data_IF_395707388694
#
_entry.id   IF_395707388694
#
_cell.length_a   1.000
_cell.length_b   1.000
_cell.length_c   1.000
_cell.angle_alpha   90.00
_cell.angle_beta   90.00
_cell.angle_gamma   90.00
#
_symmetry.space_group_name_H-M   'P 1'
#
loop_
_entity.id
_entity.type
_entity.pdbx_description
1 polymer ?
#
# COMPACT_ATOMS: atom_id res chain seq x y z
N UNK A 1 -50.00 -42.40 -50.48
CA UNK A 1 -48.75 -42.89 -50.62
C UNK A 1 -47.99 -41.68 -50.19
N UNK A 2 -47.57 -41.71 -48.84
CA UNK A 2 -46.84 -40.65 -48.34
C UNK A 2 -45.47 -41.03 -48.65
N UNK A 3 -44.47 -40.08 -49.01
CA UNK A 3 -42.99 -39.67 -49.30
C UNK A 3 -42.69 -38.58 -48.11
N UNK A 4 -42.02 -38.80 -47.21
CA UNK A 4 -41.61 -37.56 -45.94
C UNK A 4 -40.29 -37.99 -46.45
N UNK A 5 -40.01 -36.77 -46.52
CA UNK A 5 -38.14 -36.94 -47.02
C UNK A 5 -37.44 -36.16 -45.68
N UNK A 6 -36.52 -36.85 -45.46
CA UNK A 6 -35.62 -36.34 -44.16
C UNK A 6 -34.54 -36.02 -44.58
N UNK A 7 -34.80 -34.68 -44.48
CA UNK A 7 -33.22 -33.61 -44.04
C UNK A 7 -32.76 -33.84 -43.02
N UNK A 8 -31.84 -34.20 -43.54
CA UNK A 8 -30.30 -34.17 -42.58
C UNK A 8 -29.83 -33.06 -42.15
N UNK A 9 -29.74 -32.57 -40.92
CA UNK A 9 -28.92 -31.27 -40.31
C UNK A 9 -27.18 -30.71 -40.96
N UNK A 10 -27.54 -29.65 -40.06
CA UNK A 10 -26.48 -29.21 -40.81
C UNK A 10 -26.49 -27.58 -39.62
N UNK A 11 -26.09 -27.66 -38.25
CA UNK A 11 -25.95 -26.54 -37.13
C UNK A 11 -24.73 -26.21 -37.31
N UNK A 12 -24.28 -25.22 -38.07
CA UNK A 12 -22.94 -24.49 -37.73
C UNK A 12 -23.24 -23.99 -36.47
N UNK A 13 -22.49 -24.70 -35.36
CA UNK A 13 -21.98 -24.28 -33.99
C UNK A 13 -21.35 -23.01 -34.09
N UNK A 14 -21.84 -21.67 -34.32
CA UNK A 14 -20.73 -20.54 -34.62
C UNK A 14 -20.12 -20.42 -32.46
N UNK A 15 -19.04 -21.28 -32.25
CA UNK A 15 -18.11 -21.11 -31.00
C UNK A 15 -17.90 -19.69 -31.04
N UNK A 16 -19.04 -18.98 -30.23
CA UNK A 16 -18.02 -17.62 -29.74
C UNK A 16 -17.45 -17.64 -28.92
N UNK A 17 -16.06 -17.36 -28.96
CA UNK A 17 -15.14 -17.48 -28.48
C UNK A 17 -15.26 -15.76 -27.32
N UNK A 18 -15.06 -15.96 -26.22
CA UNK A 18 -15.47 -15.42 -25.43
C UNK A 18 -14.23 -13.43 -25.33
N UNK A 19 -14.56 -12.59 -26.16
CA UNK A 19 -14.36 -11.37 -26.30
C UNK A 19 -13.36 -11.36 -24.73
N UNK A 20 -12.14 -11.12 -24.58
CA UNK A 20 -11.70 -10.82 -23.01
C UNK A 20 -11.49 -9.35 -23.69
N UNK A 21 -12.32 -8.71 -23.13
CA UNK A 21 -13.12 -7.70 -23.27
C UNK A 21 -12.20 -7.01 -22.15
N UNK A 22 -10.74 -6.44 -22.19
CA UNK A 22 -10.25 -5.85 -21.40
C UNK A 22 -10.82 -4.60 -20.58
N UNK A 23 -12.04 -4.91 -19.84
CA UNK A 23 -12.74 -3.99 -19.15
C UNK A 23 -12.76 -4.95 -17.89
N UNK A 24 -11.15 -4.89 -17.62
CA UNK A 24 -11.41 -4.95 -15.97
C UNK A 24 -11.76 -3.82 -15.48
N UNK A 25 -12.16 -3.78 -14.01
CA UNK A 25 -13.40 -2.72 -13.46
C UNK A 25 -12.06 -1.75 -13.43
N UNK A 26 -12.12 -0.26 -13.28
CA UNK A 26 -11.56 1.09 -13.71
C UNK A 26 -10.21 0.34 -12.01
N UNK A 27 -9.14 0.54 -12.51
CA UNK A 27 -7.93 0.25 -11.45
C UNK A 27 -8.60 1.67 -10.15
N UNK A 28 -8.22 1.06 -8.99
CA UNK A 28 -8.72 1.69 -8.21
C UNK A 28 -7.90 2.80 -7.70
N UNK A 29 -8.53 4.71 -7.48
CA UNK A 29 -7.57 5.53 -7.34
C UNK A 29 -7.04 5.48 -6.09
N UNK A 30 -6.00 6.38 -6.39
CA UNK A 30 -5.40 6.37 -5.28
C UNK A 30 -6.67 7.08 -3.57
N UNK A 31 -7.63 8.24 -4.33
CA UNK A 31 -8.47 8.56 -3.24
C UNK A 31 -8.78 7.74 -3.22
N UNK A 32 -9.64 6.12 -3.32
CA UNK A 32 -10.11 5.43 -3.12
C UNK A 32 -9.57 4.69 -1.75
N UNK A 33 -7.86 4.05 -1.91
CA UNK A 33 -7.12 3.56 -1.03
C UNK A 33 -7.02 4.86 0.46
N UNK A 34 -7.03 5.71 0.08
CA UNK A 34 -7.11 7.12 0.84
C UNK A 34 -8.38 6.89 1.70
N UNK A 35 -9.45 7.05 1.20
CA UNK A 35 -10.64 7.22 1.83
C UNK A 35 -10.88 5.72 2.43
N UNK A 36 -10.54 5.19 2.27
CA UNK A 36 -10.65 3.43 2.78
C UNK A 36 -9.74 3.71 3.95
N UNK A 37 -8.46 3.67 4.03
CA UNK A 37 -7.93 3.68 5.10
C UNK A 37 -7.90 4.62 6.53
N UNK A 38 -8.34 6.31 5.55
CA UNK A 38 -9.28 7.31 6.48
C UNK A 38 -10.07 6.96 7.82
N UNK A 39 -11.16 6.00 6.97
CA UNK A 39 -12.23 4.85 7.68
C UNK A 39 -11.53 4.72 8.64
N UNK A 40 -10.68 3.83 8.58
CA UNK A 40 -10.16 2.68 9.33
C UNK A 40 -9.84 3.38 10.28
N UNK A 41 -8.93 4.43 10.23
CA UNK A 41 -8.05 5.44 11.63
C UNK A 41 -8.78 6.17 12.71
N UNK A 42 -10.72 6.22 11.87
CA UNK A 42 -11.42 6.66 12.65
C UNK A 42 -12.02 5.98 13.75
N UNK A 43 -11.59 4.63 13.53
CA UNK A 43 -11.80 3.84 15.08
C UNK A 43 -11.54 4.39 16.61
N UNK A 44 -12.28 4.61 17.34
CA UNK A 44 -12.28 4.59 18.89
C UNK A 44 -11.41 4.22 19.60
N UNK A 45 -11.31 3.08 19.41
CA UNK A 45 -10.27 2.28 20.02
C UNK A 45 -9.00 2.73 20.05
N UNK A 46 -8.73 3.50 19.44
CA UNK A 46 -7.19 4.75 18.85
C UNK A 46 -7.30 5.90 19.57
N UNK A 47 -8.68 6.54 20.25
CA UNK A 47 -8.62 7.12 21.33
C UNK A 47 -7.66 7.38 22.46
N UNK A 48 -7.56 6.21 23.37
CA UNK A 48 -5.74 6.94 24.15
C UNK A 48 -4.69 6.79 23.62
N UNK A 49 -4.18 6.92 21.89
CA UNK A 49 -3.36 6.97 21.80
C UNK A 49 -3.30 8.44 20.44
N UNK A 50 -4.49 9.06 20.43
CA UNK A 50 -4.56 9.81 19.35
C UNK A 50 -3.90 11.52 19.45
N UNK A 51 -3.40 11.54 20.90
CA UNK A 51 -2.86 12.76 21.05
C UNK A 51 -1.15 12.52 21.26
N UNK A 52 -1.02 11.07 20.87
CA UNK A 52 0.82 10.81 21.52
C UNK A 52 1.37 9.68 19.71
N UNK A 53 0.29 9.53 19.07
CA UNK A 53 0.74 9.62 17.38
C UNK A 53 0.00 10.30 16.33
N UNK A 54 0.49 10.69 15.48
CA UNK A 54 0.03 11.36 14.41
C UNK A 54 -0.99 9.72 13.25
N UNK A 55 -2.23 10.43 13.67
CA UNK A 55 -3.32 9.66 12.51
C UNK A 55 -3.34 9.71 10.79
N UNK A 56 -3.57 9.12 10.46
CA UNK A 56 -2.96 8.40 9.81
C UNK A 56 -1.68 8.27 10.00
N UNK A 57 -1.04 7.08 9.99
CA UNK A 57 0.59 6.99 9.59
C UNK A 57 0.96 6.89 8.65
N UNK A 58 1.51 8.66 8.40
CA UNK A 58 2.39 8.87 6.98
C UNK A 58 3.71 8.76 7.63
N UNK A 59 4.19 8.20 6.51
CA UNK A 59 5.64 8.03 6.31
C UNK A 59 6.31 9.28 6.19
N UNK A 60 7.03 10.12 6.28
CA UNK A 60 8.22 11.10 5.54
C UNK A 60 7.43 12.15 6.33
N UNK A 61 6.13 12.26 6.83
CA UNK A 61 5.47 13.65 6.29
C UNK A 61 6.32 14.25 7.90
N UNK A 62 5.93 15.84 7.99
CA UNK A 62 6.70 16.27 9.28
C UNK A 62 5.45 15.93 10.47
N UNK A 63 6.71 15.12 11.59
CA UNK A 63 5.75 15.22 12.93
C UNK A 63 5.98 16.29 14.00
N UNK A 64 4.61 16.39 14.47
CA UNK A 64 4.66 17.77 15.56
C UNK A 64 5.25 17.45 16.47
N UNK A 65 6.15 18.87 16.98
CA UNK A 65 7.43 18.36 17.98
C UNK A 65 6.61 18.15 19.37
N UNK A 66 6.02 18.36 19.77
CA UNK A 66 5.17 17.95 20.77
C UNK A 66 5.02 16.40 20.69
N UNK A 67 4.63 15.84 19.58
CA UNK A 67 4.52 14.58 19.77
C UNK A 67 6.03 13.66 19.52
N UNK A 68 6.88 14.57 18.83
CA UNK A 68 8.50 14.58 18.60
C UNK A 68 9.46 14.67 20.07
N UNK A 69 8.53 15.20 21.02
CA UNK A 69 8.89 15.18 22.44
C UNK A 69 8.54 14.42 23.14
N UNK A 70 7.38 13.56 22.97
CA UNK A 70 7.19 12.78 23.93
C UNK A 70 8.01 11.47 24.33
N UNK A 71 8.27 11.52 25.38
CA UNK A 71 9.42 10.84 26.44
C UNK A 71 8.83 9.44 26.70
N UNK A 72 7.10 9.38 27.04
CA UNK A 72 6.41 8.68 27.79
C UNK A 72 6.26 7.15 26.91
N UNK A 73 5.99 6.06 27.70
CA UNK A 73 6.21 4.99 26.69
C UNK A 73 4.14 4.27 26.98
N UNK A 74 4.03 3.67 25.94
CA UNK A 74 2.49 3.03 26.12
C UNK A 74 1.99 2.68 27.56
N UNK A 75 0.88 3.09 28.05
CA UNK A 75 0.51 1.95 28.96
C UNK A 75 -0.16 0.96 28.71
N UNK A 76 -0.55 0.44 30.11
CA UNK A 76 -1.20 -1.10 29.60
C UNK A 76 -2.85 -0.87 28.65
N UNK A 77 -3.29 0.14 29.28
CA UNK A 77 -4.75 0.58 28.01
C UNK A 77 -4.38 1.18 27.07
N UNK A 78 -3.36 1.70 26.80
CA UNK A 78 -2.85 2.34 25.23
C UNK A 78 -2.07 1.20 24.60
N UNK A 79 -1.72 -0.17 24.81
CA UNK A 79 -0.67 -1.63 24.21
C UNK A 79 -2.33 -1.74 23.63
N UNK A 80 -3.44 -1.80 23.69
CA UNK A 80 -4.53 -2.39 23.25
C UNK A 80 -4.68 -1.13 21.86
N UNK A 81 -4.97 -0.08 22.03
CA UNK A 81 -4.61 0.79 21.56
C UNK A 81 -3.90 0.42 20.24
N UNK A 82 -2.44 0.45 20.36
CA UNK A 82 -1.51 0.25 19.81
C UNK A 82 -1.24 -1.08 18.89
N UNK A 83 -2.09 -2.33 19.32
CA UNK A 83 -2.35 -3.34 18.75
C UNK A 83 -3.54 -3.07 17.69
N UNK A 84 -4.35 -2.12 18.45
CA UNK A 84 -5.33 -1.45 16.63
C UNK A 84 -4.81 -0.61 15.68
N UNK A 85 -3.86 -0.33 16.35
CA UNK A 85 -3.37 0.68 15.05
C UNK A 85 -2.70 -0.07 14.14
N UNK A 86 -1.91 -1.53 14.84
CA UNK A 86 -0.94 -2.15 13.90
C UNK A 86 -1.98 -3.04 13.05
N UNK A 87 -2.73 -3.29 13.54
CA UNK A 87 -3.78 -3.85 12.71
C UNK A 87 -4.78 -3.05 11.73
N UNK A 88 -4.90 -2.00 11.65
CA UNK A 88 -5.72 -0.91 10.87
C UNK A 88 -4.14 -0.56 9.92
N UNK A 89 -3.22 -0.33 9.81
CA UNK A 89 -2.12 -0.38 9.51
C UNK A 89 -1.59 -1.57 8.12
N UNK A 90 -2.02 -2.58 8.55
CA UNK A 90 -1.47 -4.12 7.87
C UNK A 90 -3.07 -4.13 6.83
N UNK A 91 -4.11 -4.07 7.43
CA UNK A 91 -5.58 -4.21 6.60
C UNK A 91 -5.36 -2.98 5.64
N UNK A 92 -4.98 -1.61 5.86
CA UNK A 92 -4.73 -0.36 4.71
C UNK A 92 -3.37 -1.10 3.79
N UNK A 93 -2.64 -1.29 4.38
CA UNK A 93 -1.33 -2.40 3.11
C UNK A 93 -2.35 -3.37 2.23
N UNK A 94 -2.93 -4.04 2.98
CA UNK A 94 -3.18 -4.96 2.31
C UNK A 94 -4.31 -5.13 1.47
N UNK A 95 -5.08 -3.88 1.62
CA UNK A 95 -6.23 -3.28 0.69
C UNK A 95 -5.34 -2.88 -0.56
N UNK A 96 -4.09 -1.61 0.04
CA UNK A 96 -3.63 -1.02 -1.39
C UNK A 96 -3.08 -2.19 -2.55
N UNK A 97 -2.55 -3.21 -1.88
CA UNK A 97 -1.74 -4.31 -2.44
C UNK A 97 -2.85 -5.46 -3.63
N UNK A 98 -3.72 -5.32 -2.67
CA UNK A 98 -4.96 -5.97 -3.56
C UNK A 98 -5.42 -5.21 -4.78
N UNK A 99 -5.56 -3.82 -4.86
CA UNK A 99 -5.81 -2.91 -5.55
C UNK A 99 -5.02 -2.37 -6.96
N UNK A 100 -3.43 -1.95 -6.23
CA UNK A 100 -2.89 -1.54 -7.14
C UNK A 100 -1.45 -2.29 -6.83
N UNK A 101 -1.48 -3.03 -6.49
CA UNK A 101 -0.12 -4.58 -6.75
C UNK A 101 0.42 -4.13 -5.70
N UNK A 102 1.42 -5.06 -4.98
CA UNK A 102 2.55 -5.07 -4.03
C UNK A 102 3.74 -3.60 -4.68
N UNK A 103 3.53 -2.87 -3.26
CA UNK A 103 4.31 -2.25 -2.98
C UNK A 103 5.89 -2.66 -3.14
N UNK A 104 6.97 -1.35 -4.13
CA UNK A 104 8.12 -1.48 -4.55
C UNK A 104 9.30 -2.30 -3.11
N UNK A 105 10.16 -3.02 -3.29
CA UNK A 105 10.75 -3.49 -2.46
C UNK A 105 11.02 -2.70 -1.14
N UNK A 106 11.53 -1.32 -1.25
CA UNK A 106 12.16 -0.24 -0.44
C UNK A 106 10.82 0.08 0.15
N UNK A 107 9.73 -0.10 0.05
CA UNK A 107 8.27 0.25 0.54
C UNK A 107 7.55 -0.64 1.77
N UNK A 108 8.28 -2.20 0.88
CA UNK A 108 7.85 -3.26 1.36
C UNK A 108 8.55 -3.58 2.54
N UNK A 109 9.96 -2.79 2.81
CA UNK A 109 10.63 -2.51 3.87
C UNK A 109 10.61 -1.77 4.91
N UNK A 110 10.05 -0.88 4.69
CA UNK A 110 9.94 0.39 5.03
C UNK A 110 7.96 -0.07 6.33
N UNK A 111 7.24 -0.68 5.17
CA UNK A 111 6.23 -1.30 6.63
C UNK A 111 6.84 -2.02 7.35
N UNK A 112 7.28 -3.33 7.28
CA UNK A 112 8.24 -3.91 8.07
C UNK A 112 8.53 -3.68 9.60
N UNK A 113 9.50 -2.59 9.15
CA UNK A 113 10.18 -1.21 10.06
C UNK A 113 8.72 -0.52 11.00
N UNK A 114 7.80 -0.24 9.94
CA UNK A 114 6.48 0.38 10.92
C UNK A 114 6.05 -0.36 11.77
N UNK A 115 6.09 -1.73 11.38
CA UNK A 115 5.12 -2.78 12.41
C UNK A 115 6.24 -3.35 13.28
N UNK A 116 7.74 -3.34 13.31
CA UNK A 116 8.29 -3.81 13.95
C UNK A 116 8.63 -2.50 15.50
N UNK A 117 8.63 -0.92 14.85
CA UNK A 117 8.19 0.19 15.38
C UNK A 117 7.00 -0.15 16.33
N UNK A 118 5.52 -0.56 16.03
CA UNK A 118 4.68 -0.72 16.69
C UNK A 118 5.07 -1.48 17.82
N UNK A 119 5.44 -2.74 17.20
CA UNK A 119 5.93 -3.82 18.33
C UNK A 119 6.64 -3.21 19.71
N UNK A 120 7.46 -2.78 19.47
CA UNK A 120 8.74 -2.08 19.99
C UNK A 120 7.90 -1.10 20.88
N UNK A 121 6.67 -0.27 20.51
CA UNK A 121 6.29 0.37 21.13
C UNK A 121 4.92 0.31 22.34
N UNK A 122 4.55 -1.25 21.56
CA UNK A 122 3.21 -2.01 22.18
C UNK A 122 4.39 -2.85 23.87
N UNK A 123 5.08 -2.99 23.18
CA UNK A 123 6.15 -3.65 23.93
C UNK A 123 6.72 -3.07 25.54
N UNK A 124 6.59 -1.65 25.27
CA UNK A 124 7.17 -0.28 25.65
C UNK A 124 8.60 -0.07 26.09
N UNK A 125 8.94 -0.88 25.28
CA UNK A 125 10.39 -0.96 24.93
C UNK A 125 11.25 0.68 24.04
N UNK A 126 10.19 1.18 23.63
CA UNK A 126 10.13 2.44 22.96
C UNK A 126 9.26 3.62 23.49
N UNK A 127 9.72 5.10 23.18
CA UNK A 127 8.60 5.93 23.77
C UNK A 127 7.93 6.55 22.39
N UNK A 128 6.32 7.00 22.84
CA UNK A 128 5.65 7.42 21.80
C UNK A 128 7.03 8.13 20.05
N UNK A 129 7.58 9.19 21.37
CA UNK A 129 8.41 10.08 20.33
C UNK A 129 9.99 9.67 19.52
N UNK A 130 10.19 8.05 20.14
CA UNK A 130 11.27 7.74 19.59
C UNK A 130 10.64 6.75 18.37
N UNK A 131 9.23 6.38 18.46
CA UNK A 131 8.46 5.09 17.23
C UNK A 131 8.05 7.16 16.27
N UNK A 132 7.63 8.13 16.63
CA UNK A 132 7.66 9.25 15.72
C UNK A 132 9.05 9.71 15.03
N UNK A 133 10.06 9.80 15.42
CA UNK A 133 11.44 9.65 14.78
C UNK A 133 11.65 8.44 13.84
N UNK A 134 11.12 7.57 14.01
CA UNK A 134 11.55 6.42 13.15
C UNK A 134 10.71 6.08 12.11
N UNK A 135 9.60 6.94 11.74
CA UNK A 135 8.14 7.91 11.22
C UNK A 135 9.58 8.44 9.82
N UNK A 136 10.05 9.23 10.64
CA UNK A 136 10.73 10.13 9.78
C UNK A 136 11.91 9.59 9.21
N UNK A 137 12.85 9.10 9.77
CA UNK A 137 13.85 8.74 9.12
C UNK A 137 13.34 7.28 7.90
N UNK A 138 12.36 6.55 8.11
CA UNK A 138 12.12 5.59 7.33
C UNK A 138 11.56 6.64 6.38
N UNK A 139 10.94 7.85 6.00
CA UNK A 139 10.79 8.56 5.09
C UNK A 139 11.83 9.03 4.56
N UNK A 140 12.66 9.24 4.84
CA UNK A 140 13.95 9.84 4.40
C UNK A 140 14.84 8.52 3.57
N UNK A 141 15.14 7.42 4.00
CA UNK A 141 15.18 6.23 3.50
C UNK A 141 14.39 6.30 1.98
N UNK A 142 12.78 6.13 2.21
CA UNK A 142 11.88 5.55 1.06
C UNK A 142 12.07 7.03 -0.12
N UNK A 143 12.49 8.10 0.73
CA UNK A 143 12.68 9.35 -0.83
C UNK A 143 13.99 8.92 -1.10
N UNK A 144 14.96 8.94 -0.62
CA UNK A 144 16.60 8.40 -1.17
C UNK A 144 16.35 7.30 -2.19
N UNK A 145 15.70 6.09 -1.76
CA UNK A 145 15.57 4.87 -2.46
C UNK A 145 14.43 5.40 -3.95
N UNK A 146 13.29 6.13 -3.71
CA UNK A 146 13.01 6.46 -4.53
C UNK A 146 13.74 7.19 -5.81
N UNK A 147 14.39 8.40 -5.41
CA UNK A 147 15.38 9.34 -6.27
C UNK A 147 16.26 8.32 -6.80
N UNK A 148 17.00 6.99 -6.38
CA UNK A 148 17.62 6.10 -6.83
C UNK A 148 17.31 5.54 -8.32
N UNK A 149 16.19 4.56 -7.92
CA UNK A 149 15.18 4.30 -8.60
C UNK A 149 14.74 5.11 -10.18
N UNK A 150 14.41 5.90 -9.52
CA UNK A 150 13.89 6.97 -11.02
C UNK A 150 15.17 7.50 -11.72
N UNK A 151 16.67 7.72 -11.07
CA UNK A 151 17.42 7.75 -11.70
C UNK A 151 18.15 6.87 -12.48
N UNK A 152 18.35 5.42 -12.12
CA UNK A 152 18.21 4.17 -12.87
C UNK A 152 17.37 4.02 -13.98
N UNK A 153 16.02 4.61 -13.67
CA UNK A 153 15.33 3.90 -14.58
C UNK A 153 15.79 5.40 -15.84
N UNK A 154 15.73 6.66 -15.77
CA UNK A 154 16.48 7.36 -16.95
C UNK A 154 17.50 6.94 -17.33
N UNK A 155 18.50 6.35 -16.41
CA UNK A 155 19.82 5.87 -17.34
C UNK A 155 19.35 4.68 -18.31
N UNK A 156 18.44 4.23 -17.54
CA UNK A 156 18.42 2.66 -18.63
C UNK A 156 17.45 3.00 -19.80
N UNK A 157 16.66 4.24 -19.54
CA UNK A 157 15.75 5.07 -20.99
C UNK A 157 16.81 5.58 -22.09
N UNK A 158 17.56 6.03 -21.11
CA UNK A 158 19.02 6.81 -22.24
C UNK A 158 19.59 6.39 -22.90
N UNK A 159 20.15 4.69 -22.34
CA UNK A 159 21.20 3.99 -22.99
C UNK A 159 19.79 3.31 -24.01
N UNK A 160 18.47 2.80 -23.85
CA UNK A 160 17.88 2.17 -24.90
C UNK A 160 17.65 3.32 -26.34
N UNK A 161 17.54 4.36 -25.94
CA UNK A 161 17.58 5.78 -27.03
C UNK A 161 18.76 5.65 -27.74
N UNK A 162 20.43 5.76 -26.84
CA UNK A 162 21.41 5.62 -27.52
C UNK A 162 21.34 4.45 -28.69
N UNK A 163 20.95 3.18 -28.09
CA UNK A 163 21.21 2.17 -28.79
C UNK A 163 20.54 1.82 -30.06
N UNK A 164 19.38 2.57 -29.94
CA UNK A 164 18.57 2.44 -30.71
C UNK A 164 18.85 3.64 -32.04
N UNK A 165 19.49 4.67 -31.28
CA UNK A 165 20.56 5.68 -32.67
C UNK A 165 21.40 4.88 -32.89
N UNK A 166 22.48 4.25 -32.55
CA UNK A 166 23.80 3.53 -32.86
C UNK A 166 23.50 2.24 -33.89
N UNK A 167 22.31 1.91 -33.76
CA UNK A 167 21.27 0.16 -34.28
C UNK A 167 21.39 0.50 -35.70
N UNK A 168 21.62 1.79 -36.70
CA UNK A 168 21.55 1.94 -37.78
C UNK A 168 22.67 2.44 -38.49
#
# INVERSE_FOLDING_TARGET
MNRKWKTFTLLTAVAALPACTAGGPPKPSAAEIRAHCDQLYTDQRLDPIRDKVVLPIAIGDPQPVDVLAKRVKATEQEKQAVLVLSSIFERCNEFAAKRVGEPPAYRATSNVHIVEGLADLYAGDISYGQFAKSLLYIGERDKLARQQLDDELKSREKWRILHDYNGN
#
